data_IF_615074556985
#
_entry.id   IF_615074556985
#
_cell.length_a   1.000
_cell.length_b   1.000
_cell.length_c   1.000
_cell.angle_alpha   90.00
_cell.angle_beta   90.00
_cell.angle_gamma   90.00
#
_symmetry.space_group_name_H-M   'P 1'
#
loop_
_entity.id
_entity.type
_entity.pdbx_description
1 polymer ?
#
# COMPACT_ATOMS: atom_id res chain seq x y z
N UNK A 1 37.87 32.19 12.02
CA UNK A 1 38.75 31.98 12.22
C UNK A 1 39.42 31.95 13.68
N UNK A 2 39.50 32.88 14.78
CA UNK A 2 40.19 33.10 15.82
C UNK A 2 40.01 31.90 16.88
N UNK A 3 39.10 30.72 16.79
CA UNK A 3 38.57 29.61 17.00
C UNK A 3 38.33 28.64 16.09
N UNK A 4 39.01 27.43 16.13
CA UNK A 4 38.74 26.62 14.86
C UNK A 4 37.65 25.61 15.70
N UNK A 5 36.55 26.51 15.97
CA UNK A 5 35.12 25.47 16.40
C UNK A 5 34.58 25.41 15.03
N UNK A 6 34.50 24.24 14.73
CA UNK A 6 33.85 23.90 13.30
C UNK A 6 32.15 23.77 13.85
N UNK A 7 31.51 25.43 13.61
CA UNK A 7 30.12 25.65 13.81
C UNK A 7 29.46 24.86 13.08
N UNK A 8 29.65 24.84 11.93
CA UNK A 8 28.23 24.23 10.84
C UNK A 8 28.56 22.48 11.29
N UNK A 9 29.66 21.91 11.47
CA UNK A 9 29.65 20.19 11.43
C UNK A 9 29.08 20.23 13.20
N UNK A 10 29.84 21.42 13.75
CA UNK A 10 28.57 20.61 15.26
C UNK A 10 26.88 21.22 15.56
N UNK A 11 26.63 22.46 14.74
CA UNK A 11 24.66 22.07 14.03
C UNK A 11 24.77 20.97 13.68
N UNK A 12 25.13 20.41 12.50
CA UNK A 12 24.76 19.31 11.47
C UNK A 12 24.46 18.10 12.93
N UNK A 13 25.83 18.53 13.66
CA UNK A 13 25.50 16.84 15.06
C UNK A 13 24.39 17.29 15.58
N UNK A 14 24.16 18.59 16.17
CA UNK A 14 23.29 18.62 17.00
C UNK A 14 21.55 18.94 16.64
N UNK A 15 21.56 19.05 15.27
CA UNK A 15 20.78 19.20 14.46
C UNK A 15 19.70 17.63 14.31
N UNK A 16 20.57 16.88 13.55
CA UNK A 16 20.74 15.51 13.62
C UNK A 16 20.36 14.53 14.71
N UNK A 17 20.87 15.20 16.10
CA UNK A 17 20.56 14.68 17.23
C UNK A 17 18.99 14.93 18.04
N UNK A 18 19.01 16.34 17.19
CA UNK A 18 17.49 17.32 18.05
C UNK A 18 15.98 16.83 17.08
N UNK A 19 16.58 15.74 15.38
CA UNK A 19 15.60 15.52 14.78
C UNK A 19 15.15 13.62 15.09
N UNK A 20 16.69 13.52 15.68
CA UNK A 20 16.30 11.71 15.81
C UNK A 20 15.62 11.31 17.56
N UNK A 21 15.96 12.88 18.77
CA UNK A 21 14.94 12.63 19.49
C UNK A 21 13.62 12.69 19.39
N UNK A 22 13.38 13.73 18.60
CA UNK A 22 11.75 13.84 18.46
C UNK A 22 11.17 12.76 17.91
N UNK A 23 11.58 12.34 16.83
CA UNK A 23 11.21 11.08 16.04
C UNK A 23 10.79 10.09 17.50
N UNK A 24 12.18 9.77 18.37
CA UNK A 24 12.01 8.79 19.18
C UNK A 24 10.74 9.13 20.30
N UNK A 25 10.56 10.47 20.77
CA UNK A 25 10.15 10.68 21.87
C UNK A 25 8.37 10.87 21.33
N UNK A 26 8.13 10.65 19.98
CA UNK A 26 6.95 10.57 19.20
C UNK A 26 6.19 8.72 18.98
N UNK A 27 7.48 8.03 18.83
CA UNK A 27 7.62 6.82 18.92
C UNK A 27 7.25 6.34 20.53
N UNK A 28 7.51 6.88 21.35
CA UNK A 28 7.56 6.37 23.30
C UNK A 28 6.26 6.58 23.59
N UNK A 29 5.88 7.88 22.96
CA UNK A 29 4.32 8.59 23.35
C UNK A 29 3.40 7.06 22.63
N UNK A 30 3.70 6.99 21.50
CA UNK A 30 2.64 5.97 20.72
C UNK A 30 2.42 4.65 21.18
N UNK A 31 3.18 4.50 21.38
CA UNK A 31 3.45 3.05 22.06
C UNK A 31 3.13 2.94 23.69
N UNK A 32 3.36 4.14 24.33
CA UNK A 32 2.39 4.63 25.34
C UNK A 32 1.11 4.08 25.80
N UNK A 33 0.48 4.81 24.22
CA UNK A 33 -0.70 5.39 24.50
C UNK A 33 -1.22 4.05 23.72
N UNK A 34 -0.44 2.94 22.80
CA UNK A 34 -1.05 1.80 22.38
C UNK A 34 -1.21 0.62 23.56
N UNK A 35 -0.50 0.85 24.80
CA UNK A 35 -0.52 0.14 25.75
C UNK A 35 -1.73 0.36 26.62
N UNK A 36 -1.61 1.74 26.97
CA UNK A 36 -3.09 1.70 28.00
C UNK A 36 -4.56 2.47 27.05
N UNK A 37 -4.59 2.05 25.82
CA UNK A 37 -5.48 1.58 25.13
C UNK A 37 -6.07 0.58 24.47
N UNK A 38 -5.05 -0.44 24.44
CA UNK A 38 -4.93 -2.01 24.90
C UNK A 38 -5.96 -2.42 25.86
N UNK A 39 -5.89 -2.16 27.34
CA UNK A 39 -6.59 -2.45 28.03
C UNK A 39 -8.04 -2.01 28.08
N UNK A 40 -8.55 -1.11 27.44
CA UNK A 40 -9.94 -0.09 26.77
C UNK A 40 -10.48 -1.44 25.28
N UNK A 41 -11.80 -2.09 26.19
CA UNK A 41 -12.12 -2.98 24.99
C UNK A 41 -12.87 -2.02 23.99
N UNK A 42 -13.07 -0.80 23.85
CA UNK A 42 -13.74 0.10 22.94
C UNK A 42 -12.77 0.28 21.33
N UNK A 43 -13.27 0.20 20.66
CA UNK A 43 -12.66 0.44 19.08
C UNK A 43 -12.21 1.72 19.31
N UNK A 44 -11.54 2.53 19.83
CA UNK A 44 -11.23 3.70 19.44
C UNK A 44 -10.31 4.56 18.43
N UNK A 45 -11.05 5.14 17.89
CA UNK A 45 -10.46 5.45 16.57
C UNK A 45 -9.09 6.32 16.94
N UNK A 46 -7.74 5.85 16.89
CA UNK A 46 -6.63 7.07 17.09
C UNK A 46 -6.29 7.12 16.08
N UNK A 47 -7.04 8.88 16.28
CA UNK A 47 -6.79 10.12 15.74
C UNK A 47 -4.91 9.83 15.49
N UNK A 48 -4.23 9.66 14.44
CA UNK A 48 -2.40 8.58 14.69
C UNK A 48 -1.93 10.32 15.33
N UNK A 49 -2.19 11.45 15.26
CA UNK A 49 -1.39 12.71 15.74
C UNK A 49 -2.52 13.83 16.35
N UNK A 50 -3.75 13.86 16.37
CA UNK A 50 -4.32 14.67 17.13
C UNK A 50 -3.18 15.77 18.33
N UNK A 51 -2.80 14.73 19.01
CA UNK A 51 -1.90 15.51 20.08
C UNK A 51 -0.16 14.74 19.82
N UNK A 52 0.09 15.55 19.09
CA UNK A 52 1.48 15.21 18.76
C UNK A 52 2.31 16.20 19.45
N UNK A 53 3.72 15.68 20.33
CA UNK A 53 4.71 16.29 21.54
C UNK A 53 5.38 17.03 20.97
N UNK A 54 5.74 17.03 19.67
CA UNK A 54 7.16 17.17 18.43
C UNK A 54 6.51 18.38 17.54
N UNK A 55 7.60 19.01 16.82
CA UNK A 55 7.79 19.82 15.47
C UNK A 55 7.45 18.19 14.32
N UNK A 56 8.17 17.18 14.50
CA UNK A 56 8.23 15.97 13.41
C UNK A 56 6.50 15.60 13.41
N UNK A 57 6.02 15.03 14.57
CA UNK A 57 4.73 14.45 15.04
C UNK A 57 3.68 15.74 14.60
N UNK A 58 3.49 16.87 14.43
CA UNK A 58 2.92 17.94 14.02
C UNK A 58 3.11 18.07 12.56
N UNK A 59 4.38 18.02 11.51
CA UNK A 59 4.35 18.38 10.49
C UNK A 59 3.65 16.97 9.97
N UNK A 60 4.24 15.60 10.30
CA UNK A 60 3.25 14.58 9.96
C UNK A 60 2.08 14.43 9.93
N UNK A 61 1.60 15.24 11.25
CA UNK A 61 0.13 14.90 10.94
C UNK A 61 -0.58 16.20 10.00
N UNK A 62 0.23 16.72 9.71
CA UNK A 62 -0.35 18.17 8.72
C UNK A 62 -0.02 17.07 7.49
N UNK A 63 0.65 15.91 7.14
CA UNK A 63 1.42 15.40 5.74
C UNK A 63 -0.52 14.45 5.77
N UNK A 64 -0.65 14.14 6.54
CA UNK A 64 -1.48 12.94 6.86
C UNK A 64 -2.48 13.34 6.48
N UNK A 65 -3.29 14.68 6.96
CA UNK A 65 -4.52 15.44 6.99
C UNK A 65 -5.12 15.90 5.35
N UNK A 66 -3.80 16.38 4.81
CA UNK A 66 -3.76 16.99 3.17
C UNK A 66 -3.89 15.62 2.31
N UNK A 67 -3.73 14.55 2.59
CA UNK A 67 -3.41 13.54 1.74
C UNK A 67 -4.49 12.20 2.77
N UNK A 68 -5.77 13.11 2.92
CA UNK A 68 -6.35 12.18 3.66
C UNK A 68 -7.37 11.31 2.31
N UNK A 69 -7.08 9.50 2.06
CA UNK A 69 -8.40 9.22 0.80
C UNK A 69 -9.73 10.03 0.87
N UNK A 70 -10.51 10.09 1.91
CA UNK A 70 -11.54 10.58 1.92
C UNK A 70 -12.16 11.47 1.61
N UNK A 71 -10.80 12.96 1.22
CA UNK A 71 -10.77 14.07 0.65
C UNK A 71 -9.80 14.42 -0.23
N UNK A 72 -8.78 13.77 -0.33
CA UNK A 72 -7.81 13.94 -1.35
C UNK A 72 -7.46 12.88 -2.38
N UNK A 73 -7.53 13.02 -3.53
CA UNK A 73 -6.96 11.76 -4.69
C UNK A 73 -5.72 11.94 -5.03
N UNK A 74 -4.88 10.98 -5.15
CA UNK A 74 -3.53 10.70 -5.40
C UNK A 74 -3.46 10.32 -7.09
N UNK A 75 -2.97 11.21 -8.03
CA UNK A 75 -2.56 10.73 -9.51
C UNK A 75 -1.49 10.93 -9.76
N UNK A 76 -0.64 9.39 -9.75
CA UNK A 76 0.49 8.88 -10.65
C UNK A 76 1.05 9.73 -11.47
N UNK A 77 0.75 10.27 -12.43
CA UNK A 77 1.75 11.05 -13.24
C UNK A 77 1.66 11.81 -12.40
N UNK A 78 1.53 12.86 -11.80
CA UNK A 78 1.82 14.34 -11.41
C UNK A 78 2.67 14.15 -9.92
N UNK A 79 2.67 12.86 -9.10
CA UNK A 79 3.10 12.32 -7.88
C UNK A 79 2.57 13.08 -6.98
N UNK A 80 1.03 13.43 -6.93
CA UNK A 80 0.70 14.35 -5.86
C UNK A 80 -0.49 14.36 -5.62
N UNK A 81 -0.99 14.70 -4.43
CA UNK A 81 -2.61 14.68 -4.26
C UNK A 81 -3.43 16.04 -4.58
N UNK A 82 -4.65 15.79 -4.76
CA UNK A 82 -5.08 16.86 -5.38
C UNK A 82 -6.85 16.92 -3.94
N UNK A 83 -7.32 17.89 -4.81
CA UNK A 83 -8.92 17.83 -3.85
C UNK A 83 -10.02 17.68 -4.74
N UNK A 84 -11.01 17.92 -4.80
CA UNK A 84 -12.27 17.56 -6.16
C UNK A 84 -12.25 18.78 -6.74
N UNK A 85 -11.71 20.18 -6.55
CA UNK A 85 -11.90 21.34 -7.65
C UNK A 85 -9.87 21.14 -8.06
N UNK A 86 -9.45 19.95 -7.90
CA UNK A 86 -8.23 19.61 -9.08
C UNK A 86 -6.97 20.61 -8.50
N UNK A 87 -7.15 21.52 -7.61
CA UNK A 87 -6.09 22.00 -6.63
C UNK A 87 -5.11 21.26 -5.92
N UNK A 88 -3.65 21.37 -6.34
CA UNK A 88 -2.72 20.15 -6.01
C UNK A 88 -2.73 20.86 -4.48
N UNK A 89 -2.75 19.69 -3.54
CA UNK A 89 -2.61 19.65 -1.56
C UNK A 89 -1.46 19.55 -1.49
N UNK A 90 -0.80 18.59 -2.46
CA UNK A 90 0.74 18.09 -1.69
C UNK A 90 1.34 17.27 -2.71
N UNK A 91 2.88 18.02 -3.27
CA UNK A 91 3.29 17.00 -4.58
C UNK A 91 4.88 17.23 -4.08
N UNK A 92 5.36 16.62 -5.55
CA UNK A 92 6.81 16.35 -5.68
C UNK A 92 8.06 17.81 -5.37
N UNK A 93 7.31 18.91 -5.29
CA UNK A 93 7.89 20.54 -4.99
C UNK A 93 7.64 20.65 -3.08
N UNK A 94 6.50 20.12 -2.71
CA UNK A 94 7.07 19.74 -1.25
C UNK A 94 7.73 19.06 -0.53
N UNK A 95 7.96 17.64 -1.14
CA UNK A 95 9.13 16.69 -0.65
C UNK A 95 10.40 17.54 -0.54
N UNK A 96 10.65 18.35 -1.90
CA UNK A 96 12.03 18.84 -2.70
C UNK A 96 12.11 19.95 -1.36
N UNK A 97 11.05 20.98 -0.91
CA UNK A 97 11.09 21.61 0.23
C UNK A 97 11.90 21.01 1.39
N UNK A 98 10.53 20.22 1.60
CA UNK A 98 10.67 19.57 2.95
C UNK A 98 12.38 18.97 3.48
N UNK A 99 12.73 18.07 1.72
CA UNK A 99 14.13 17.68 1.90
C UNK A 99 15.34 18.16 2.28
N UNK A 100 14.99 20.12 1.67
CA UNK A 100 15.94 21.31 2.21
C UNK A 100 15.63 21.82 3.85
N UNK A 101 14.35 21.24 4.06
CA UNK A 101 14.60 21.87 5.44
C UNK A 101 14.99 20.80 6.22
N UNK A 102 14.58 19.48 6.69
CA UNK A 102 15.10 18.75 7.43
C UNK A 102 16.31 17.74 7.19
N UNK A 103 16.58 17.87 5.81
CA UNK A 103 17.87 17.22 5.02
C UNK A 103 17.29 15.69 5.24
N UNK A 104 18.35 14.55 4.79
CA UNK A 104 18.36 12.74 4.65
C UNK A 104 17.62 12.47 5.71
N UNK A 105 18.03 12.96 7.21
CA UNK A 105 18.59 12.62 8.53
C UNK A 105 16.68 12.37 8.65
N UNK A 106 15.91 13.72 8.78
CA UNK A 106 14.55 13.85 9.22
C UNK A 106 13.69 13.45 8.46
N UNK A 107 13.51 13.24 7.02
CA UNK A 107 13.02 12.53 5.85
C UNK A 107 13.30 10.90 6.59
N UNK A 108 14.29 10.02 6.88
CA UNK A 108 14.26 9.43 7.56
C UNK A 108 13.70 8.59 9.03
N UNK A 109 13.84 10.03 9.70
CA UNK A 109 12.84 9.82 11.10
C UNK A 109 11.35 9.74 10.47
N UNK A 110 10.57 11.20 9.44
CA UNK A 110 9.34 10.51 9.19
C UNK A 110 8.96 9.19 8.57
N UNK A 111 10.23 8.79 7.52
CA UNK A 111 9.62 7.39 7.44
C UNK A 111 9.51 6.50 8.40
N UNK A 112 10.50 6.50 9.29
CA UNK A 112 10.55 5.42 10.51
C UNK A 112 9.13 5.45 11.03
N UNK A 113 8.37 6.66 11.35
CA UNK A 113 6.96 6.63 12.16
C UNK A 113 6.65 6.43 11.26
N UNK A 114 6.10 6.66 10.53
CA UNK A 114 5.41 5.95 9.01
C UNK A 114 5.30 4.53 9.40
N UNK A 115 6.43 3.76 9.04
CA UNK A 115 6.69 2.23 9.24
C UNK A 115 5.73 1.83 10.45
N UNK A 116 5.63 2.22 11.81
CA UNK A 116 4.97 2.48 12.91
C UNK A 116 3.83 2.27 12.83
N UNK A 117 2.75 3.33 12.05
CA UNK A 117 1.98 3.14 11.42
C UNK A 117 1.63 2.10 11.08
N UNK A 118 2.03 1.93 10.06
CA UNK A 118 1.42 0.92 9.10
C UNK A 118 1.57 -0.60 9.98
N UNK A 119 2.21 -0.66 10.93
CA UNK A 119 2.53 -1.90 11.46
C UNK A 119 0.86 -1.66 12.35
N UNK A 120 0.95 -0.74 12.94
CA UNK A 120 -0.18 -0.82 13.88
C UNK A 120 -1.66 -0.82 12.84
N UNK A 121 -1.74 -0.41 12.53
CA UNK A 121 -3.56 -0.56 11.11
C UNK A 121 -2.83 -1.65 10.43
N UNK A 122 -2.22 -2.12 10.06
CA UNK A 122 -2.08 -3.94 9.18
C UNK A 122 -2.59 -4.87 10.51
N UNK A 123 -1.89 -4.54 11.97
CA UNK A 123 -2.44 -5.39 12.63
C UNK A 123 -4.09 -5.34 13.09
N UNK A 124 -4.73 -4.14 13.35
CA UNK A 124 -6.01 -3.78 13.42
C UNK A 124 -7.14 -4.45 12.13
N UNK A 125 -6.28 -4.13 11.00
CA UNK A 125 -6.66 -4.75 9.88
C UNK A 125 -7.12 -6.00 10.01
N UNK A 126 -5.98 -6.83 10.27
CA UNK A 126 -6.03 -7.89 10.22
C UNK A 126 -6.81 -8.36 11.24
N UNK A 127 -6.90 -8.15 12.80
CA UNK A 127 -8.06 -8.64 13.73
C UNK A 127 -9.29 -7.64 13.30
N UNK A 128 -9.27 -6.94 12.74
CA UNK A 128 -10.48 -6.48 11.70
C UNK A 128 -11.39 -7.33 10.88
N UNK A 129 -10.65 -7.64 10.00
CA UNK A 129 -10.29 -9.19 9.15
C UNK A 129 -10.70 -10.23 9.78
N UNK A 130 -10.21 -11.02 10.94
CA UNK A 130 -10.75 -11.94 11.69
C UNK A 130 -11.78 -12.26 12.12
N UNK A 131 -12.81 -11.03 12.61
CA UNK A 131 -13.86 -10.84 13.47
C UNK A 131 -14.43 -11.27 12.54
N UNK A 132 -14.51 -10.08 10.94
CA UNK A 132 -14.94 -10.52 9.88
C UNK A 132 -15.55 -12.02 9.62
N UNK A 133 -14.46 -12.54 9.44
CA UNK A 133 -14.34 -14.52 8.95
C UNK A 133 -15.05 -15.31 10.49
N UNK A 134 -16.15 -15.09 10.61
CA UNK A 134 -16.88 -15.66 11.43
C UNK A 134 -17.27 -17.24 10.73
N UNK A 135 -17.85 -17.66 11.70
CA UNK A 135 -17.96 -19.35 10.97
C UNK A 135 -19.09 -19.16 9.76
N UNK A 136 -20.23 -18.56 9.79
CA UNK A 136 -21.39 -18.33 9.08
C UNK A 136 -20.59 -17.61 7.43
N UNK A 137 -19.75 -17.09 7.89
CA UNK A 137 -19.05 -16.14 6.84
C UNK A 137 -18.37 -16.97 5.75
N UNK A 138 -17.87 -17.92 7.00
CA UNK A 138 -16.76 -18.84 5.85
C UNK A 138 -17.80 -20.12 5.12
N UNK A 139 -18.71 -20.03 5.67
CA UNK A 139 -20.09 -21.25 4.99
C UNK A 139 -20.08 -20.54 3.63
N UNK A 140 -20.58 -19.36 3.56
CA UNK A 140 -20.97 -18.34 2.70
C UNK A 140 -19.80 -18.78 1.68
N UNK A 141 -18.75 -18.26 1.71
CA UNK A 141 -17.18 -18.25 0.99
C UNK A 141 -17.31 -19.89 0.40
N UNK A 142 -17.25 -20.84 1.41
CA UNK A 142 -17.18 -22.76 0.89
C UNK A 142 -18.33 -22.57 -0.47
N UNK A 143 -19.21 -22.45 -0.04
CA UNK A 143 -20.62 -22.22 -1.02
C UNK A 143 -20.39 -21.38 -2.22
N UNK A 144 -19.87 -20.42 -1.86
CA UNK A 144 -19.52 -19.87 -3.47
C UNK A 144 -18.70 -20.40 -4.55
N UNK A 145 -17.44 -20.68 -3.50
CA UNK A 145 -15.52 -21.40 -4.06
C UNK A 145 -16.65 -22.68 -4.64
N UNK A 146 -17.04 -23.37 -4.51
CA UNK A 146 -17.92 -24.06 -5.36
C UNK A 146 -18.52 -23.98 -6.49
N UNK A 147 -19.74 -23.06 -6.15
CA UNK A 147 -19.88 -21.77 -7.51
C UNK A 147 -19.00 -21.64 -8.49
N UNK A 148 -17.77 -20.95 -7.97
CA UNK A 148 -16.60 -20.59 -8.88
C UNK A 148 -15.89 -20.93 -9.53
N UNK A 149 -15.61 -22.33 -8.95
CA UNK A 149 -14.56 -23.34 -9.62
C UNK A 149 -12.98 -22.98 -9.62
N UNK A 150 -12.68 -23.34 -10.15
CA UNK A 150 -10.64 -22.87 -10.37
C UNK A 150 -11.09 -21.71 -11.08
N UNK A 151 -9.57 -20.74 -10.57
CA UNK A 151 -9.84 -19.58 -11.11
C UNK A 151 -9.38 -19.56 -12.54
N UNK A 152 -8.47 -20.89 -13.15
CA UNK A 152 -8.15 -20.54 -14.80
C UNK A 152 -9.81 -20.88 -15.49
N UNK A 153 -10.35 -21.47 -14.80
CA UNK A 153 -11.72 -21.66 -15.55
C UNK A 153 -13.10 -20.80 -15.86
N UNK A 154 -14.08 -20.82 -16.49
CA UNK A 154 -14.53 -19.73 -15.95
C UNK A 154 -15.77 -20.45 -15.65
N UNK A 155 -16.78 -19.98 -14.22
CA UNK A 155 -17.68 -20.50 -13.46
C UNK A 155 -18.98 -21.29 -14.11
N UNK A 156 -19.27 -22.39 -13.99
CA UNK A 156 -20.10 -22.91 -14.38
C UNK A 156 -22.02 -22.15 -14.32
N UNK A 157 -21.63 -21.37 -13.62
CA UNK A 157 -23.21 -20.45 -13.23
C UNK A 157 -22.79 -18.89 -13.88
N UNK A 158 -21.72 -18.65 -14.58
CA UNK A 158 -21.16 -17.56 -15.52
C UNK A 158 -21.17 -16.16 -14.55
N UNK A 159 -21.77 -15.21 -14.81
CA UNK A 159 -22.26 -14.02 -14.63
C UNK A 159 -22.65 -14.02 -12.66
N UNK A 160 -24.15 -14.55 -13.25
CA UNK A 160 -24.53 -14.83 -11.79
C UNK A 160 -23.74 -15.13 -10.32
N UNK A 161 -22.91 -15.86 -10.41
CA UNK A 161 -21.72 -16.50 -9.41
C UNK A 161 -21.44 -15.49 -8.74
N UNK A 162 -20.79 -13.95 -9.89
CA UNK A 162 -20.50 -12.88 -8.90
C UNK A 162 -21.35 -11.88 -8.70
N UNK A 163 -22.55 -11.94 -9.25
CA UNK A 163 -23.85 -11.06 -8.47
C UNK A 163 -24.03 -12.04 -7.55
N UNK A 164 -24.03 -12.62 -7.12
CA UNK A 164 -24.55 -13.45 -5.74
C UNK A 164 -23.02 -12.64 -4.35
N UNK A 165 -21.84 -12.68 -5.36
CA UNK A 165 -21.02 -11.78 -4.19
C UNK A 165 -21.33 -10.68 -4.42
N UNK A 166 -21.49 -9.44 -5.02
CA UNK A 166 -22.19 -8.18 -4.74
C UNK A 166 -23.24 -8.07 -4.16
N UNK A 167 -24.11 -9.32 -3.73
CA UNK A 167 -24.86 -8.93 -2.97
C UNK A 167 -24.77 -9.39 -1.60
N UNK A 168 -23.34 -9.59 -1.06
CA UNK A 168 -22.73 -9.23 0.56
C UNK A 168 -22.61 -8.27 0.57
N UNK A 169 -22.96 -7.78 2.02
CA UNK A 169 -23.40 -6.56 2.45
C UNK A 169 -22.40 -5.63 2.26
N UNK A 170 -22.44 -4.55 1.59
CA UNK A 170 -21.01 -4.07 1.48
C UNK A 170 -20.91 -3.29 2.87
N UNK A 171 -21.58 -2.66 3.68
CA UNK A 171 -21.55 -2.40 4.69
C UNK A 171 -20.84 -3.13 5.80
N UNK A 172 -20.52 -4.58 5.44
CA UNK A 172 -19.44 -5.30 6.60
C UNK A 172 -17.81 -5.12 5.85
N UNK A 173 -17.90 -4.62 4.76
CA UNK A 173 -16.62 -4.28 4.65
C UNK A 173 -15.58 -2.90 4.37
N UNK A 174 -16.98 -2.02 4.66
CA UNK A 174 -16.09 -0.42 4.64
C UNK A 174 -14.95 -0.28 5.57
N UNK A 175 -15.31 -0.31 6.92
CA UNK A 175 -14.02 -0.01 8.04
C UNK A 175 -12.82 -1.13 7.75
N UNK A 176 -13.21 -2.40 6.81
CA UNK A 176 -11.52 -2.80 6.43
C UNK A 176 -11.26 -1.90 5.13
N UNK A 177 -11.83 -1.48 4.36
CA UNK A 177 -11.65 -0.98 2.98
C UNK A 177 -10.98 0.41 3.87
N UNK A 178 -11.52 0.91 4.59
CA UNK A 178 -11.33 2.36 5.27
C UNK A 178 -9.83 2.21 5.58
N UNK A 179 -9.76 0.94 6.76
CA UNK A 179 -8.27 0.62 6.98
C UNK A 179 -7.01 0.26 5.75
N UNK A 180 -7.52 -0.41 5.00
CA UNK A 180 -6.75 -0.65 3.61
C UNK A 180 -6.85 0.93 3.14
N UNK A 181 -7.06 1.92 3.01
CA UNK A 181 -6.87 3.06 2.36
C UNK A 181 -5.95 3.85 2.80
N UNK A 182 -5.92 3.93 4.52
CA UNK A 182 -5.39 4.67 4.98
C UNK A 182 -4.12 3.80 5.29
N UNK A 183 -3.84 2.28 5.16
CA UNK A 183 -2.09 1.80 4.92
C UNK A 183 -1.58 2.14 3.51
N UNK A 184 -2.65 2.43 2.51
CA UNK A 184 -2.20 2.93 1.15
C UNK A 184 -1.66 4.13 0.93
N UNK A 185 -2.16 4.78 1.80
CA UNK A 185 -1.95 6.46 2.20
C UNK A 185 -0.69 6.65 2.36
N UNK A 186 -0.36 5.96 3.95
CA UNK A 186 0.60 5.73 4.34
C UNK A 186 2.36 5.47 3.43
N UNK A 187 1.77 4.08 2.71
CA UNK A 187 2.37 3.75 1.75
C UNK A 187 3.09 4.54 0.78
N UNK A 188 2.17 5.33 -0.23
CA UNK A 188 2.29 6.25 -0.81
C UNK A 188 3.36 7.24 -0.50
N UNK A 189 2.79 7.93 0.69
CA UNK A 189 4.03 8.92 1.38
C UNK A 189 5.30 8.22 1.53
N UNK A 190 5.45 6.92 2.02
CA UNK A 190 6.88 6.52 2.26
C UNK A 190 7.73 5.82 0.77
N UNK A 191 6.84 5.97 -0.50
CA UNK A 191 7.16 5.60 -1.74
C UNK A 191 7.92 7.24 -2.20
N UNK A 192 7.15 8.23 -2.20
CA UNK A 192 8.02 9.52 -2.20
C UNK A 192 9.04 10.31 -1.63
N UNK A 193 8.78 9.84 -0.27
CA UNK A 193 10.12 10.15 0.75
C UNK A 193 11.33 9.77 0.28
N UNK A 194 11.21 8.06 -0.06
CA UNK A 194 12.56 7.03 -0.70
C UNK A 194 12.48 7.72 -1.88
N UNK A 195 11.66 8.01 -2.99
CA UNK A 195 12.21 8.41 -4.27
C UNK A 195 13.00 9.96 -4.26
N UNK A 196 12.32 10.39 -2.75
CA UNK A 196 13.32 12.12 -2.62
C UNK A 196 14.84 11.65 -2.23
N UNK A 197 14.49 11.12 -1.24
CA UNK A 197 16.37 10.73 -0.39
C UNK A 197 16.81 10.39 -1.70
N UNK A 198 16.24 9.07 -2.44
CA UNK A 198 17.27 8.38 -3.68
C UNK A 198 17.92 9.40 -4.67
N UNK A 199 16.84 10.25 -5.40
CA UNK A 199 17.16 11.19 -5.99
C UNK A 199 18.25 12.55 -5.63
N UNK A 200 17.84 13.01 -4.73
CA UNK A 200 18.79 13.80 -3.63
C UNK A 200 19.88 13.05 -3.45
N UNK A 201 20.20 11.93 -3.07
CA UNK A 201 21.83 10.94 -2.96
C UNK A 201 22.23 10.35 -4.06
N UNK A 202 21.64 10.78 -5.15
CA UNK A 202 22.61 10.18 -6.70
C UNK A 202 23.05 11.71 -7.01
N UNK A 203 22.45 12.41 -6.74
CA UNK A 203 22.65 13.84 -7.45
C UNK A 203 24.22 14.72 -6.05
N UNK A 204 23.86 14.08 -5.04
CA UNK A 204 24.59 15.07 -4.24
C UNK A 204 26.04 13.98 -3.52
N UNK A 205 25.96 13.05 -3.74
CA UNK A 205 26.69 11.62 -2.88
C UNK A 205 26.66 10.27 -3.63
N UNK A 206 27.16 10.61 -5.31
CA UNK A 206 27.03 9.81 -6.15
C UNK A 206 27.73 8.52 -5.80
N UNK A 207 29.33 8.60 -5.59
CA UNK A 207 29.85 7.67 -5.03
C UNK A 207 29.47 6.67 -3.80
N UNK A 208 29.02 7.84 -2.98
CA UNK A 208 28.52 6.74 -1.30
C UNK A 208 27.25 6.14 -2.52
N UNK A 209 26.33 6.57 -3.16
CA UNK A 209 25.41 5.79 -3.55
C UNK A 209 25.98 4.61 -4.09
N UNK A 210 26.55 4.31 -5.06
CA UNK A 210 27.15 3.69 -5.97
C UNK A 210 27.60 2.29 -5.14
N UNK A 211 28.41 2.71 -4.22
CA UNK A 211 29.06 1.82 -3.00
C UNK A 211 28.01 0.78 -2.54
N UNK A 212 27.09 1.74 -1.53
CA UNK A 212 25.76 1.62 -0.85
C UNK A 212 25.50 0.73 -2.12
N UNK A 213 24.53 0.98 -2.77
CA UNK A 213 23.89 -0.14 -3.77
C UNK A 213 24.71 -1.29 -4.24
N UNK A 214 26.35 -1.57 -4.34
CA UNK A 214 27.00 -2.32 -4.66
C UNK A 214 26.66 -3.54 -3.35
N UNK A 215 26.90 -2.91 -2.20
CA UNK A 215 27.04 -3.56 -0.74
C UNK A 215 25.44 -4.28 -0.70
N UNK A 216 24.63 -3.78 -0.84
CA UNK A 216 23.06 -4.02 -0.47
C UNK A 216 22.52 -5.31 -1.31
N UNK A 217 23.19 -5.25 -2.77
CA UNK A 217 22.97 -6.06 -3.74
C UNK A 217 24.16 -7.45 -3.30
N UNK A 218 25.13 -7.12 -3.24
CA UNK A 218 25.83 -8.05 -2.45
C UNK A 218 25.12 -9.07 -1.54
N UNK A 219 24.83 -8.34 -0.38
CA UNK A 219 23.89 -8.51 1.22
C UNK A 219 22.49 -9.63 1.02
N UNK A 220 21.87 -9.23 -0.75
CA UNK A 220 20.90 -9.75 -0.98
C UNK A 220 21.27 -10.92 -1.67
N UNK A 221 22.12 -11.26 -2.30
CA UNK A 221 22.75 -12.68 -3.21
C UNK A 221 22.89 -13.02 -2.62
N UNK A 222 24.00 -13.00 -0.74
CA UNK A 222 24.48 -13.38 -0.23
C UNK A 222 23.10 -14.29 0.86
N UNK A 223 22.15 -13.43 1.20
CA UNK A 223 21.09 -14.09 1.61
C UNK A 223 20.38 -15.15 1.00
N UNK A 224 20.46 -15.00 -0.51
CA UNK A 224 19.43 -15.95 -1.28
C UNK A 224 20.22 -17.86 -1.36
N UNK A 225 21.43 -17.14 -1.05
CA UNK A 225 22.50 -18.84 -1.40
C UNK A 225 22.47 -19.31 -0.10
N UNK A 226 22.09 -18.35 1.06
CA UNK A 226 22.42 -19.16 2.35
C UNK A 226 21.08 -19.76 2.78
N UNK A 227 19.79 -19.79 2.30
CA UNK A 227 18.52 -20.28 2.56
C UNK A 227 18.78 -21.62 2.16
N UNK A 228 19.50 -22.20 1.21
CA UNK A 228 20.33 -23.03 0.47
C UNK A 228 21.64 -23.95 1.70
N UNK A 229 21.93 -23.67 2.89
CA UNK A 229 22.81 -23.52 3.42
C UNK A 229 22.51 -23.38 4.76
N UNK A 230 23.28 -25.09 5.38
CA UNK A 230 23.11 -24.82 7.00
C UNK A 230 24.26 -24.48 7.70
N UNK A 231 24.30 -23.10 8.63
CA UNK A 231 25.16 -22.58 9.45
C UNK A 231 24.62 -21.96 10.36
N UNK A 232 25.05 -22.85 11.29
CA UNK A 232 25.44 -22.27 13.23
C UNK A 232 26.86 -21.38 12.47
N UNK A 233 27.31 -20.53 12.40
CA UNK A 233 28.04 -19.57 12.77
C UNK A 233 27.76 -18.30 12.93
N UNK A 234 28.19 -17.36 13.81
CA UNK A 234 28.20 -15.68 14.01
C UNK A 234 27.42 -14.72 13.25
N UNK A 235 25.76 -15.56 14.05
CA UNK A 235 24.44 -14.79 13.85
C UNK A 235 24.64 -13.22 14.24
N UNK A 236 25.42 -12.66 15.15
CA UNK A 236 25.31 -11.90 15.88
C UNK A 236 25.53 -10.56 15.18
N UNK A 237 27.18 -10.70 14.83
CA UNK A 237 28.07 -9.78 14.28
C UNK A 237 27.11 -9.68 12.57
N UNK A 238 26.84 -10.69 11.53
CA UNK A 238 26.56 -10.52 10.68
C UNK A 238 24.71 -9.43 11.23
N UNK A 239 23.93 -9.99 12.13
CA UNK A 239 22.63 -9.04 12.55
C UNK A 239 23.04 -7.60 12.65
N UNK A 240 24.11 -7.45 13.16
CA UNK A 240 24.51 -6.15 13.60
C UNK A 240 24.83 -5.10 12.09
N UNK A 241 25.62 -5.92 11.43
CA UNK A 241 26.23 -5.43 10.12
C UNK A 241 24.63 -4.92 9.17
N UNK A 242 23.59 -6.32 9.19
CA UNK A 242 22.48 -6.41 8.15
C UNK A 242 22.10 -4.55 8.87
N UNK A 243 21.49 -4.59 10.16
CA UNK A 243 21.22 -3.21 10.70
C UNK A 243 21.56 -2.29 10.69
N UNK A 244 22.66 -2.07 10.55
CA UNK A 244 23.54 -0.66 10.53
C UNK A 244 23.17 -0.28 9.05
N UNK A 245 23.58 -1.20 8.51
CA UNK A 245 23.55 -1.23 6.53
C UNK A 245 22.03 -0.65 6.53
N UNK A 246 21.31 -1.15 7.37
CA UNK A 246 19.81 -0.77 6.39
C UNK A 246 19.85 0.40 7.06
N UNK A 247 20.03 1.15 8.13
CA UNK A 247 19.84 3.03 8.29
C UNK A 247 20.95 3.63 7.34
N UNK A 248 21.83 3.17 7.18
CA UNK A 248 22.67 3.84 5.69
C UNK A 248 21.63 3.73 4.76
N UNK A 249 20.82 2.49 4.75
CA UNK A 249 20.29 2.72 3.14
C UNK A 249 19.12 3.35 3.15
N UNK A 250 18.41 3.48 4.15
CA UNK A 250 16.92 4.22 4.65
C UNK A 250 17.66 5.90 4.24
N UNK A 251 18.88 6.41 4.66
CA UNK A 251 19.28 7.55 4.51
C UNK A 251 19.61 8.24 3.47
N UNK A 252 19.40 7.06 1.95
CA UNK A 252 19.63 6.97 0.62
C UNK A 252 18.80 6.63 0.16
N UNK A 253 17.93 6.46 0.47
CA UNK A 253 16.47 5.84 0.03
C UNK A 253 16.46 4.99 -0.98
N UNK A 254 17.17 4.07 -0.11
CA UNK A 254 17.30 2.32 -0.85
C UNK A 254 16.39 1.33 0.01
N UNK A 255 15.31 1.73 0.71
CA UNK A 255 14.46 1.26 1.28
C UNK A 255 12.92 0.34 0.09
N UNK A 256 12.74 -0.62 -0.10
CA UNK A 256 11.34 -0.52 -1.31
C UNK A 256 10.25 -0.57 -0.24
N UNK A 257 9.51 0.28 -0.23
CA UNK A 257 8.60 0.27 1.15
C UNK A 257 7.32 -0.79 0.88
N UNK A 258 7.17 -1.23 -0.54
CA UNK A 258 6.14 -2.02 -0.88
C UNK A 258 6.57 -3.07 -0.99
N UNK A 259 7.70 -3.54 -0.31
CA UNK A 259 8.43 -4.90 -0.14
C UNK A 259 8.86 -5.08 1.30
N UNK A 260 8.54 -4.34 2.56
CA UNK A 260 8.79 -4.26 3.50
C UNK A 260 7.86 -5.37 4.09
N UNK A 261 7.84 -6.43 4.99
CA UNK A 261 7.41 -7.21 5.74
C UNK A 261 6.85 -6.61 7.31
N UNK A 262 5.73 -5.97 8.00
CA UNK A 262 5.52 -5.21 9.26
C UNK A 262 4.45 -6.54 9.81
N UNK A 263 4.04 -7.72 9.61
CA UNK A 263 3.81 -8.41 10.22
C UNK A 263 4.26 -9.60 10.00
N UNK A 264 4.39 -10.58 11.44
CA UNK A 264 4.67 -12.20 11.46
C UNK A 264 3.27 -12.59 12.46
N UNK A 265 2.08 -12.92 11.64
CA UNK A 265 0.82 -13.81 12.10
C UNK A 265 0.62 -14.64 10.86
N UNK A 266 0.01 -15.71 11.37
CA UNK A 266 -0.71 -16.37 10.64
C UNK A 266 -2.02 -15.93 9.44
N UNK A 267 -1.86 -16.10 8.50
CA UNK A 267 -2.87 -16.05 7.44
C UNK A 267 -4.62 -16.38 7.89
N UNK A 268 -5.25 -15.78 7.62
CA UNK A 268 -6.52 -15.63 7.47
C UNK A 268 -7.41 -16.84 6.45
N UNK A 269 -7.85 -17.55 6.45
CA UNK A 269 -8.39 -18.52 5.53
C UNK A 269 -9.19 -18.19 4.08
N UNK A 270 -8.93 -18.29 3.03
CA UNK A 270 -9.21 -17.82 1.80
C UNK A 270 -8.92 -16.17 1.79
N UNK A 271 -7.89 -16.02 2.14
CA UNK A 271 -7.07 -14.40 2.08
C UNK A 271 -7.71 -13.72 0.50
N UNK A 272 -6.78 -14.46 -0.41
CA UNK A 272 -7.18 -14.15 -1.82
C UNK A 272 -8.26 -13.57 -2.38
N UNK A 273 -9.10 -14.71 -1.90
CA UNK A 273 -10.49 -14.83 -2.74
C UNK A 273 -11.35 -13.76 -1.90
N UNK A 274 -11.33 -13.59 -0.32
CA UNK A 274 -11.71 -12.68 0.20
C UNK A 274 -11.12 -11.12 -0.14
N UNK A 275 -10.21 -10.79 -0.56
CA UNK A 275 -10.02 -10.01 -1.00
C UNK A 275 -9.99 -9.61 -2.35
N UNK A 276 -10.34 -10.08 -3.12
CA UNK A 276 -10.93 -10.83 -4.49
C UNK A 276 -12.71 -9.96 -4.43
N UNK A 277 -13.15 -10.02 -3.92
CA UNK A 277 -14.62 -10.47 -3.65
C UNK A 277 -15.06 -8.71 -3.15
N UNK A 278 -14.11 -8.28 -2.21
CA UNK A 278 -14.00 -6.55 -1.82
C UNK A 278 -13.79 -6.29 -2.09
N UNK A 279 -13.35 -6.18 -3.34
CA UNK A 279 -12.14 -5.56 -4.76
C UNK A 279 -13.83 -5.16 -5.87
N UNK A 280 -13.88 -6.21 -5.71
CA UNK A 280 -15.31 -6.39 -6.94
C UNK A 280 -16.66 -5.76 -6.18
N UNK A 281 -16.84 -5.67 -5.29
CA UNK A 281 -17.94 -5.04 -3.97
C UNK A 281 -17.37 -3.57 -4.77
N UNK A 282 -16.44 -2.79 -4.64
CA UNK A 282 -15.88 -1.47 -4.56
C UNK A 282 -16.08 -1.08 -5.64
N UNK A 283 -15.55 -1.57 -7.11
CA UNK A 283 -15.52 -1.33 -8.45
C UNK A 283 -16.48 -0.51 -8.44
N UNK A 284 -18.19 -0.32 -8.49
CA UNK A 284 -19.26 0.08 -8.64
C UNK A 284 -18.90 1.75 -8.29
N UNK A 285 -17.99 1.84 -7.30
CA UNK A 285 -18.09 3.26 -6.58
C UNK A 285 -16.75 4.36 -7.61
N UNK A 286 -16.37 3.38 -8.58
CA UNK A 286 -15.16 4.42 -9.01
C UNK A 286 -15.40 4.32 -10.59
N UNK A 287 -15.11 5.45 -11.16
CA UNK A 287 -15.43 5.65 -12.52
C UNK A 287 -13.90 5.48 -13.52
N UNK A 288 -14.18 5.28 -14.81
CA UNK A 288 -12.92 5.01 -15.28
C UNK A 288 -12.73 6.57 -16.18
N UNK A 289 -11.63 7.60 -15.84
CA UNK A 289 -11.21 8.77 -16.20
C UNK A 289 -10.10 8.44 -16.94
N UNK A 290 -10.38 8.31 -18.55
CA UNK A 290 -9.87 8.28 -19.60
C UNK A 290 -8.59 9.08 -19.84
N UNK A 291 -8.64 10.35 -19.72
CA UNK A 291 -7.95 11.34 -19.86
C UNK A 291 -6.60 10.78 -18.78
N UNK A 292 -6.59 10.83 -17.48
CA UNK A 292 -5.68 10.33 -16.50
C UNK A 292 -5.35 8.96 -16.78
N UNK A 293 -6.06 8.39 -17.57
CA UNK A 293 -5.47 6.51 -17.26
C UNK A 293 -6.07 5.89 -15.73
N UNK A 294 -6.48 6.31 -15.48
CA UNK A 294 -7.41 5.85 -13.82
C UNK A 294 -8.37 6.14 -13.21
N UNK A 295 -8.42 5.40 -12.33
CA UNK A 295 -9.95 5.44 -11.91
C UNK A 295 -9.92 6.43 -10.77
N UNK A 296 -11.25 7.03 -10.89
CA UNK A 296 -11.70 8.01 -9.87
C UNK A 296 -13.15 8.47 -9.52
N UNK A 297 -13.36 8.61 -8.10
CA UNK A 297 -14.14 8.63 -7.47
C UNK A 297 -15.17 9.46 -7.95
N UNK A 298 -16.76 9.28 -7.73
CA UNK A 298 -17.76 10.65 -8.68
C UNK A 298 -17.77 11.37 -7.37
N UNK A 299 -17.16 12.61 -7.83
CA UNK A 299 -16.31 13.82 -7.57
C UNK A 299 -18.14 14.60 -6.52
N UNK A 300 -19.20 13.48 -6.27
CA UNK A 300 -20.23 13.78 -5.49
C UNK A 300 -20.34 13.03 -4.25
N UNK A 301 -19.75 12.26 -4.06
CA UNK A 301 -19.70 10.93 -3.25
C UNK A 301 -18.92 10.41 -2.38
N UNK A 302 -18.53 10.30 -1.31
CA UNK A 302 -17.59 10.46 -0.11
C UNK A 302 -16.67 8.67 -0.23
N UNK A 303 -16.58 8.80 -1.74
CA UNK A 303 -16.13 7.15 -2.05
C UNK A 303 -14.37 7.49 -1.44
N UNK A 304 -13.62 6.43 -1.07
CA UNK A 304 -11.80 6.52 -0.78
C UNK A 304 -11.38 7.05 -1.92
N UNK A 305 -10.22 7.36 -2.29
CA UNK A 305 -9.13 7.21 -3.60
C UNK A 305 -8.94 5.65 -3.51
N UNK A 306 -9.24 5.94 -4.84
CA UNK A 306 -8.90 4.18 -5.61
C UNK A 306 -7.19 4.04 -5.14
N UNK A 307 -6.23 5.07 -5.57
CA UNK A 307 -4.79 4.78 -4.97
C UNK A 307 -4.65 3.83 -4.12
N UNK A 308 -4.56 4.88 -2.62
CA UNK A 308 -4.62 4.47 -1.23
C UNK A 308 -5.54 2.72 -1.63
N UNK A 309 -6.55 2.69 -1.58
CA UNK A 309 -7.29 1.21 -1.83
C UNK A 309 -6.39 0.39 -2.15
N UNK A 310 -6.26 0.64 -3.51
CA UNK A 310 -5.00 -0.81 -3.95
C UNK A 310 -3.66 -1.08 -3.30
N UNK A 311 -2.98 0.00 -3.10
CA UNK A 311 -1.91 -0.33 -2.64
C UNK A 311 -1.92 -0.90 -1.06
N UNK A 312 -3.31 -0.03 -0.40
CA UNK A 312 -3.05 -0.27 1.30
C UNK A 312 -3.53 -2.04 1.36
N UNK A 313 -4.17 -2.59 -0.01
CA UNK A 313 -4.51 -4.16 -0.31
C UNK A 313 -2.99 -4.84 -0.63
N UNK A 314 -2.36 -4.47 -1.38
CA UNK A 314 -1.23 -4.94 -1.80
C UNK A 314 -0.63 -5.37 -1.18
N UNK A 315 -0.01 -3.70 -0.02
CA UNK A 315 0.47 -4.27 1.29
C UNK A 315 -0.02 -5.30 2.17
N UNK A 316 -1.34 -5.09 2.57
CA UNK A 316 -1.63 -6.32 3.41
C UNK A 316 -1.73 -7.69 2.79
N UNK A 317 -1.91 -8.00 1.46
CA UNK A 317 -1.70 -9.42 0.60
C UNK A 317 0.24 -9.75 1.02
N UNK A 318 0.92 -8.76 0.71
CA UNK A 318 2.37 -9.10 0.54
C UNK A 318 3.01 -9.33 2.30
N UNK A 319 2.21 -9.25 3.16
CA UNK A 319 2.40 -9.51 4.43
C UNK A 319 2.38 -11.22 4.99
N UNK A 320 1.19 -11.75 4.03
CA UNK A 320 1.61 -13.63 3.84
C UNK A 320 2.64 -13.91 2.94
N UNK A 321 2.70 -15.30 2.72
CA UNK A 321 2.72 -15.96 1.41
C UNK A 321 2.67 -15.66 0.25
N UNK A 322 3.17 -15.68 -0.57
CA UNK A 322 2.74 -14.89 -2.26
C UNK A 322 1.81 -15.74 -2.89
N UNK A 323 1.50 -16.82 -2.63
CA UNK A 323 0.18 -17.23 -2.94
C UNK A 323 -1.01 -16.36 -2.24
N UNK A 324 -1.20 -15.69 -1.53
CA UNK A 324 -1.97 -15.49 -1.49
C UNK A 324 -2.59 -14.27 -2.88
N UNK A 325 -1.28 -13.27 -3.00
CA UNK A 325 -1.13 -12.34 -3.99
C UNK A 325 -1.89 -12.92 -5.49
N UNK A 326 -1.15 -14.39 -5.90
CA UNK A 326 -0.98 -15.12 -7.26
C UNK A 326 -3.10 -15.18 -7.32
N UNK A 327 -3.53 -15.98 -5.93
CA UNK A 327 -4.74 -16.14 -5.84
C UNK A 327 -5.76 -15.58 -6.04
N UNK A 328 -5.65 -13.94 -5.32
CA UNK A 328 -6.02 -12.47 -5.78
C UNK A 328 -6.33 -12.16 -7.27
N UNK A 329 -4.94 -12.11 -8.02
CA UNK A 329 -4.90 -11.70 -9.05
C UNK A 329 -5.75 -12.68 -10.06
N UNK A 330 -5.94 -14.04 -9.75
CA UNK A 330 -5.86 -15.49 -10.79
C UNK A 330 -7.69 -15.12 -10.63
N UNK A 331 -8.14 -14.58 -9.41
CA UNK A 331 -10.03 -14.62 -8.85
C UNK A 331 -10.54 -13.23 -9.90
N UNK A 332 -9.21 -11.77 -9.85
CA UNK A 332 -9.41 -10.87 -10.52
C UNK A 332 -9.79 -11.15 -11.94
N UNK A 333 -9.03 -11.76 -12.41
CA UNK A 333 -8.45 -12.22 -13.78
C UNK A 333 -9.77 -13.00 -14.26
N UNK A 334 -10.64 -14.17 -13.47
CA UNK A 334 -12.02 -15.07 -13.86
C UNK A 334 -13.08 -13.83 -14.00
N UNK A 335 -12.88 -13.24 -12.92
CA UNK A 335 -14.07 -12.16 -12.78
C UNK A 335 -13.91 -11.32 -14.20
N UNK A 336 -13.09 -10.63 -14.70
CA UNK A 336 -12.86 -9.68 -16.35
C UNK A 336 -13.12 -10.71 -16.96
N UNK A 337 -12.58 -11.78 -16.94
CA UNK A 337 -12.56 -12.87 -18.64
C UNK A 337 -14.58 -12.95 -18.25
N UNK A 338 -15.15 -13.03 -17.13
CA UNK A 338 -16.80 -13.35 -17.29
C UNK A 338 -17.67 -12.08 -17.45
N UNK A 339 -17.03 -11.14 -17.12
CA UNK A 339 -17.34 -9.71 -17.44
C UNK A 339 -17.51 -9.19 -18.90
N UNK A 340 -16.54 -9.42 -19.74
CA UNK A 340 -15.99 -9.48 -21.27
C UNK A 340 -16.54 -10.73 -21.86
N UNK A 341 -17.38 -11.76 -21.88
CA UNK A 341 -17.79 -12.74 -22.29
C UNK A 341 -19.52 -12.04 -22.30
N UNK A 342 -19.35 -12.01 -20.69
CA UNK A 342 -21.24 -11.30 -20.66
C UNK A 342 -21.71 -10.19 -21.58
N UNK A 343 -20.49 -8.94 -22.10
CA UNK A 343 -21.02 -8.26 -23.06
C UNK A 343 -20.31 -8.34 -24.00
N UNK A 344 -20.36 -9.84 -24.51
CA UNK A 344 -20.47 -10.40 -25.83
C UNK A 344 -21.80 -10.96 -26.13
N UNK A 345 -22.42 -11.33 -24.86
CA UNK A 345 -24.09 -12.19 -25.41
C UNK A 345 -24.53 -11.36 -25.16
N UNK A 346 -25.46 -11.31 -26.10
CA UNK A 346 -26.60 -9.86 -26.32
C UNK A 346 -27.78 -10.37 -25.20
N UNK A 347 -27.30 -10.57 -23.59
CA UNK A 347 -28.66 -10.20 -22.70
C UNK A 347 -29.30 -8.54 -22.76
N UNK A 348 -30.57 -9.09 -22.81
CA UNK A 348 -31.44 -7.98 -22.72
C UNK A 348 -31.16 -6.79 -21.69
N UNK A 349 -30.27 -5.55 -21.87
CA UNK A 349 -30.13 -4.81 -20.89
C UNK A 349 -31.47 -4.52 -19.52
N UNK A 350 -31.16 -5.32 -18.52
CA UNK A 350 -31.77 -4.66 -17.57
C UNK A 350 -31.63 -3.20 -17.39
N UNK A 351 -32.85 -2.42 -17.18
CA UNK A 351 -32.39 -1.02 -16.93
C UNK A 351 -32.10 -0.82 -15.64
N UNK A 352 -30.86 -0.39 -15.21
CA UNK A 352 -30.44 0.51 -14.21
C UNK A 352 -28.60 -0.83 -13.95
N UNK A 353 -28.98 -1.64 -14.68
CA UNK A 353 -27.39 -2.48 -14.47
C UNK A 353 -26.26 -1.74 -14.99
N UNK A 354 -25.07 -1.77 -14.57
CA UNK A 354 -23.86 -0.84 -14.88
C UNK A 354 -23.58 -1.90 -16.23
N UNK A 355 -23.34 -0.79 -17.02
CA UNK A 355 -22.56 -1.36 -18.54
C UNK A 355 -21.31 -2.09 -18.57
N UNK A 356 -21.63 -3.70 -18.97
CA UNK A 356 -20.81 -4.70 -18.54
C UNK A 356 -19.64 -4.71 -19.37
N UNK A 357 -19.23 -3.59 -20.38
CA UNK A 357 -17.87 -3.11 -21.01
C UNK A 357 -17.37 -2.58 -20.44
N UNK A 358 -17.82 -1.40 -19.62
CA UNK A 358 -17.39 -0.51 -18.75
C UNK A 358 -16.98 -0.56 -17.06
N UNK A 359 -17.81 -1.42 -16.55
CA UNK A 359 -17.32 -2.96 -15.17
C UNK A 359 -15.93 -3.65 -15.96
N UNK A 360 -15.84 -3.77 -17.27
CA UNK A 360 -14.72 -5.24 -17.57
C UNK A 360 -13.35 -4.21 -17.43
N UNK A 361 -13.40 -2.99 -18.53
CA UNK A 361 -12.06 -2.02 -18.58
C UNK A 361 -11.66 -1.73 -17.04
N UNK A 362 -13.17 -1.19 -16.01
CA UNK A 362 -12.85 -0.63 -14.78
C UNK A 362 -11.84 -1.68 -14.19
N UNK A 363 -12.17 -2.91 -13.74
CA UNK A 363 -11.45 -4.13 -13.34
C UNK A 363 -10.05 -4.55 -13.89
N UNK A 364 -10.20 -3.91 -15.30
CA UNK A 364 -8.50 -4.22 -15.94
C UNK A 364 -7.87 -3.19 -15.03
N UNK A 365 -8.06 -1.66 -15.51
CA UNK A 365 -7.38 -0.52 -14.84
C UNK A 365 -7.62 -0.98 -13.74
N UNK A 366 -8.46 -1.12 -12.45
CA UNK A 366 -7.45 -1.47 -10.99
C UNK A 366 -6.54 -2.35 -11.04
N UNK A 367 -6.55 -3.66 -12.11
CA UNK A 367 -5.71 -5.24 -11.76
C UNK A 367 -4.44 -4.90 -12.64
N UNK A 368 -4.71 -3.69 -13.18
CA UNK A 368 -2.88 -2.75 -14.05
C UNK A 368 -2.35 -2.52 -12.60
N UNK A 369 -3.32 -1.25 -12.17
CA UNK A 369 -2.49 -0.73 -11.08
C UNK A 369 -1.81 -1.38 -10.37
N UNK A 370 -2.80 -2.58 -9.73
CA UNK A 370 -2.56 -3.20 -8.44
C UNK A 370 -0.93 -3.97 -8.82
N UNK A 371 -1.31 -4.94 -10.50
CA UNK A 371 -0.12 -5.60 -10.70
C UNK A 371 1.46 -5.00 -10.74
N UNK A 372 1.68 -3.30 -11.35
CA UNK A 372 2.41 -2.80 -11.36
C UNK A 372 3.03 -2.33 -10.00
N UNK A 373 2.12 -1.87 -9.11
CA UNK A 373 2.85 -1.50 -7.95
C UNK A 373 3.03 -2.39 -7.27
N UNK A 374 2.44 -4.43 -7.09
CA UNK A 374 2.63 -5.06 -6.82
C UNK A 374 4.07 -6.07 -7.04
N UNK A 375 4.55 -5.68 -8.16
CA UNK A 375 5.54 -5.97 -9.16
C UNK A 375 4.66 -7.65 -9.47
N UNK A 376 3.92 -7.62 -10.05
CA UNK A 376 3.46 -9.07 -10.53
C UNK A 376 3.79 -9.33 -12.09
N UNK A 377 4.61 -10.04 -12.07
CA UNK A 377 4.96 -10.93 -13.01
C UNK A 377 4.32 -10.52 -14.55
N UNK A 378 4.71 -9.86 -15.75
CA UNK A 378 4.26 -9.84 -16.79
C UNK A 378 3.34 -11.36 -17.32
N UNK A 379 3.97 -12.40 -17.39
CA UNK A 379 3.32 -13.70 -17.64
C UNK A 379 2.17 -14.44 -16.98
N UNK A 380 1.96 -13.77 -15.56
CA UNK A 380 0.84 -14.16 -15.10
C UNK A 380 -0.19 -13.72 -15.39
N UNK A 381 -0.11 -12.10 -15.34
CA UNK A 381 -1.14 -11.27 -16.03
C UNK A 381 -1.34 -11.18 -17.36
N UNK A 382 -1.00 -12.02 -17.89
CA UNK A 382 -0.86 -12.01 -19.68
C UNK A 382 -2.10 -13.88 -19.53
N UNK A 383 -1.15 -14.52 -18.15
CA UNK A 383 -2.33 -15.81 -18.53
C UNK A 383 -3.54 -15.63 -17.85
N UNK A 384 -3.93 -14.19 -17.00
CA UNK A 384 -5.06 -14.10 -16.23
C UNK A 384 -6.28 -13.35 -17.48
N UNK A 385 -5.67 -12.40 -18.34
CA UNK A 385 -6.27 -11.60 -19.14
C UNK A 385 -6.37 -11.87 -20.57
N UNK A 386 -7.11 -11.80 -21.25
CA UNK A 386 -7.10 -11.74 -22.79
C UNK A 386 -6.10 -10.71 -23.14
N UNK A 387 -5.25 -10.41 -24.33
CA UNK A 387 -4.19 -9.49 -24.29
C UNK A 387 -5.06 -8.69 -25.73
N UNK A 388 -6.26 -8.96 -26.27
CA UNK A 388 -7.84 -7.80 -27.03
C UNK A 388 -8.02 -6.80 -25.60
N UNK A 389 -8.37 -7.29 -24.46
CA UNK A 389 -9.17 -6.63 -23.62
C UNK A 389 -7.57 -5.40 -22.87
N UNK A 390 -6.63 -6.08 -23.33
CA UNK A 390 -5.24 -4.86 -22.66
C UNK A 390 -5.05 -4.01 -23.67
N UNK A 391 -5.44 -4.20 -24.67
CA UNK A 391 -5.28 -3.47 -25.91
C UNK A 391 -6.19 -2.14 -25.98
N UNK A 392 -7.35 -2.43 -25.37
CA UNK A 392 -8.54 -1.37 -25.82
C UNK A 392 -8.60 -0.01 -24.19
N UNK A 393 -7.19 -0.49 -23.38
CA UNK A 393 -6.50 0.43 -22.29
C UNK A 393 -5.36 1.46 -22.95
N UNK A 394 -5.05 1.37 -23.99
CA UNK A 394 -3.43 1.93 -24.85
C UNK A 394 -4.23 2.64 -25.87
N UNK A 395 -5.25 3.36 -26.05
CA UNK A 395 -6.18 4.11 -27.15
C UNK A 395 -6.46 5.03 -26.00
#
# INVERSE_FOLDING_TARGET
>A
DLMDIQGTRLWEEEFTCFLKHSAQKECDDFVTRQVKNSAVILPVEMDDFSNAQTFLGDLLNQILKLTKPSMSMYIEPMSGWFDAEGCELLGLRFFELLESCVGPVGMACLDSLLVKFITEKLKRAFKGLRILMDARFLEQIEMLNTALGPPTSLPLLGWSSYQLMATLPHMLWEPWVESLASIGQLQIIRCLINLKLNSACKVKARAVCSALDGIITLASSARDKMWMGNEKENCATKKYFLHELSKQAALCGFCVPLRTSYLIEDPPPYLGRCASMVTISQLPRYVLNTHLGTLTSHLKTVSLDFSPVVIGLGTFLKQFHPSYLMEYVQYMGQYVRITAETCGANHEHQKGAPDPALEALKSISWMMFFCKHMEISKDVVDSCIPPSLIAVLQV
#
